data_IF_852911563364
#
_entry.id   IF_852911563364
#
_cell.length_a   1.000
_cell.length_b   1.000
_cell.length_c   1.000
_cell.angle_alpha   90.00
_cell.angle_beta   90.00
_cell.angle_gamma   90.00
#
_symmetry.space_group_name_H-M   'P 1'
#
loop_
_entity.id
_entity.type
_entity.pdbx_description
1 polymer ?
#
# COMPACT_ATOMS: atom_id res chain seq x y z
N UNK A 1 -7.67 15.85 1.08
CA UNK A 1 -8.72 14.97 0.86
C UNK A 1 -9.54 16.76 -0.11
N UNK A 2 -10.57 15.74 -0.98
CA UNK A 2 -11.14 16.37 -1.84
C UNK A 2 -12.80 16.39 -1.19
N UNK A 3 -12.74 16.24 0.31
CA UNK A 3 -14.52 16.07 0.77
C UNK A 3 -15.09 17.46 0.50
N UNK A 4 -15.97 17.60 -0.04
CA UNK A 4 -17.29 18.75 -0.26
C UNK A 4 -16.87 19.37 -1.59
N UNK A 5 -15.59 19.53 -2.45
CA UNK A 5 -15.49 20.25 -3.63
C UNK A 5 -16.15 19.82 -4.60
N UNK A 6 -16.78 19.82 -5.68
CA UNK A 6 -17.79 20.06 -6.95
C UNK A 6 -16.32 19.14 -7.83
N UNK A 7 -16.49 18.05 -8.43
CA UNK A 7 -15.31 17.52 -9.20
C UNK A 7 -15.42 18.73 -10.60
N UNK A 8 -14.71 18.72 -10.84
CA UNK A 8 -14.17 20.27 -12.55
C UNK A 8 -15.06 18.69 -13.14
N UNK A 9 -15.14 20.08 -14.23
CA UNK A 9 -16.14 19.10 -15.37
C UNK A 9 -14.89 18.15 -16.32
N UNK A 10 -13.85 18.52 -16.53
CA UNK A 10 -12.74 17.51 -16.79
C UNK A 10 -12.75 15.65 -16.13
N UNK A 11 -12.97 15.82 -14.68
CA UNK A 11 -12.76 14.86 -13.91
C UNK A 11 -14.00 14.00 -14.31
N UNK A 12 -15.18 15.01 -14.49
CA UNK A 12 -16.43 13.91 -14.60
C UNK A 12 -16.34 13.72 -16.23
N UNK A 13 -15.86 14.77 -17.48
CA UNK A 13 -15.75 13.77 -18.38
C UNK A 13 -14.52 12.68 -18.52
N UNK A 14 -13.44 12.82 -17.52
CA UNK A 14 -12.45 12.20 -18.17
C UNK A 14 -12.99 10.47 -17.43
N UNK A 15 -14.24 10.71 -15.99
CA UNK A 15 -15.00 9.63 -15.63
C UNK A 15 -15.41 8.99 -16.15
N UNK A 16 -16.47 9.73 -17.04
CA UNK A 16 -17.51 8.93 -17.73
C UNK A 16 -16.56 8.11 -19.14
N UNK A 17 -15.71 8.71 -19.68
CA UNK A 17 -15.27 8.26 -20.61
C UNK A 17 -14.12 6.76 -20.21
N UNK A 18 -13.55 6.62 -18.94
CA UNK A 18 -12.72 5.84 -18.32
C UNK A 18 -14.36 4.45 -18.36
N UNK A 19 -15.43 5.05 -17.51
CA UNK A 19 -16.48 3.99 -17.70
C UNK A 19 -17.11 3.67 -18.78
N UNK A 20 -16.97 3.81 -19.99
CA UNK A 20 -17.17 3.80 -21.25
C UNK A 20 -16.33 3.02 -21.89
N UNK A 21 -14.95 2.91 -21.94
CA UNK A 21 -13.87 1.73 -22.15
C UNK A 21 -13.89 0.84 -21.40
N UNK A 22 -13.69 0.91 -19.81
CA UNK A 22 -13.98 0.06 -18.85
C UNK A 22 -14.72 -0.91 -19.34
N UNK A 23 -16.11 -0.88 -19.65
CA UNK A 23 -17.02 -1.54 -19.83
C UNK A 23 -17.22 -2.05 -21.25
N UNK A 24 -16.66 -1.31 -22.12
CA UNK A 24 -16.27 -2.13 -23.80
C UNK A 24 -15.14 -3.02 -23.72
N UNK A 25 -13.94 -2.83 -22.63
CA UNK A 25 -13.36 -4.24 -22.23
C UNK A 25 -13.87 -4.69 -21.64
N UNK A 26 -14.31 -5.05 -21.01
CA UNK A 26 -14.80 -5.92 -19.81
C UNK A 26 -16.04 -6.83 -20.40
N UNK A 27 -17.11 -6.34 -21.33
CA UNK A 27 -17.66 -7.01 -22.15
C UNK A 27 -17.12 -7.55 -23.56
N UNK A 28 -15.68 -7.50 -23.80
CA UNK A 28 -14.99 -8.07 -25.09
C UNK A 28 -15.05 -9.35 -24.72
N UNK A 29 -15.35 -10.23 -25.96
CA UNK A 29 -15.14 -11.63 -25.84
C UNK A 29 -13.78 -12.10 -25.65
N UNK A 30 -12.90 -11.25 -26.07
CA UNK A 30 -11.45 -11.65 -25.98
C UNK A 30 -11.24 -11.73 -24.17
N UNK A 31 -10.63 -12.60 -23.67
CA UNK A 31 -10.53 -12.53 -21.94
C UNK A 31 -8.79 -12.16 -22.34
N UNK A 32 -8.05 -12.08 -23.44
CA UNK A 32 -7.15 -11.57 -22.79
C UNK A 32 -7.19 -9.80 -23.32
N UNK A 33 -8.25 -8.83 -23.69
CA UNK A 33 -8.29 -7.94 -23.62
C UNK A 33 -9.03 -7.77 -22.26
N UNK A 34 -10.01 -8.32 -21.80
CA UNK A 34 -11.17 -8.18 -20.75
C UNK A 34 -10.04 -8.30 -19.07
N UNK A 35 -9.16 -9.28 -19.35
CA UNK A 35 -7.88 -9.59 -18.05
C UNK A 35 -6.87 -9.14 -18.68
N UNK A 36 -7.01 -7.73 -19.36
CA UNK A 36 -5.26 -7.29 -19.40
C UNK A 36 -5.18 -6.54 -18.44
N UNK A 37 -3.70 -5.94 -18.24
CA UNK A 37 -2.68 -5.08 -17.54
C UNK A 37 -3.63 -3.20 -17.20
N UNK A 38 -3.95 -2.54 -18.36
CA UNK A 38 -4.72 -1.58 -18.87
C UNK A 38 -6.02 -1.65 -17.75
N UNK A 39 -6.82 -3.11 -18.09
CA UNK A 39 -8.57 -2.90 -17.14
C UNK A 39 -8.24 -3.32 -16.10
N UNK A 40 -7.00 -3.67 -15.34
CA UNK A 40 -6.47 -3.71 -14.10
C UNK A 40 -6.31 -2.44 -13.46
N UNK A 41 -5.61 -1.78 -14.09
CA UNK A 41 -5.07 -0.29 -13.75
C UNK A 41 -6.17 0.64 -14.12
N UNK A 42 -7.20 0.65 -14.64
CA UNK A 42 -8.20 1.72 -14.76
C UNK A 42 -9.30 0.85 -13.40
N UNK A 43 -9.69 -0.01 -13.06
CA UNK A 43 -10.01 -0.60 -11.79
C UNK A 43 -9.67 0.42 -10.74
N UNK A 44 -8.57 -0.17 -10.54
CA UNK A 44 -7.26 0.45 -9.65
C UNK A 44 -7.58 2.10 -9.28
N UNK A 45 -7.68 2.57 -10.29
CA UNK A 45 -7.22 4.03 -10.17
C UNK A 45 -8.92 4.49 -10.23
N UNK A 46 -10.20 3.92 -10.70
CA UNK A 46 -11.60 4.08 -9.90
C UNK A 46 -11.23 4.13 -8.58
N UNK A 47 -10.66 2.84 -8.29
CA UNK A 47 -10.57 2.35 -6.50
C UNK A 47 -9.93 3.41 -5.40
N UNK A 48 -9.00 4.24 -6.40
CA UNK A 48 -8.42 5.32 -5.45
C UNK A 48 -9.08 6.68 -5.53
N UNK A 49 -9.84 7.28 -6.96
CA UNK A 49 -10.61 7.93 -7.00
C UNK A 49 -11.83 8.18 -6.13
N UNK A 50 -12.75 7.05 -6.33
CA UNK A 50 -14.01 6.83 -5.03
C UNK A 50 -13.12 7.12 -3.78
N UNK A 51 -11.90 6.69 -3.50
CA UNK A 51 -11.42 6.41 -1.73
C UNK A 51 -10.83 8.15 -1.31
N UNK A 52 -10.40 8.89 -2.74
CA UNK A 52 -9.37 10.37 -2.09
C UNK A 52 -11.32 11.15 -2.27
N UNK A 53 -12.51 10.82 -2.80
CA UNK A 53 -13.36 11.43 -2.33
C UNK A 53 -14.47 10.88 -1.47
N UNK A 54 -14.08 9.86 -0.61
CA UNK A 54 -14.91 9.37 0.38
C UNK A 54 -16.45 8.53 -0.16
N UNK A 55 -16.16 8.19 -1.51
CA UNK A 55 -17.42 7.50 -1.82
C UNK A 55 -16.96 6.10 -1.55
N UNK A 56 -17.26 5.67 -0.49
CA UNK A 56 -17.48 3.80 0.33
C UNK A 56 -18.36 3.05 -0.83
N UNK A 57 -19.27 2.91 -1.21
CA UNK A 57 -19.88 2.28 -2.00
C UNK A 57 -19.10 2.30 -3.71
N UNK A 58 -19.06 3.32 -4.04
CA UNK A 58 -18.01 3.10 -5.37
C UNK A 58 -16.64 2.18 -5.27
N UNK A 59 -16.06 2.75 -4.03
CA UNK A 59 -14.33 2.27 -3.22
C UNK A 59 -14.82 0.56 -3.29
N UNK A 60 -15.91 0.13 -2.81
CA UNK A 60 -16.25 -1.27 -2.49
C UNK A 60 -16.33 -2.00 -3.64
N UNK A 61 -17.11 -1.22 -4.65
CA UNK A 61 -17.07 -2.10 -5.76
C UNK A 61 -16.39 -2.25 -6.60
N UNK A 62 -15.55 -1.37 -6.80
CA UNK A 62 -14.15 -1.29 -7.39
C UNK A 62 -12.91 -2.12 -6.75
N UNK A 63 -13.11 -1.98 -5.41
CA UNK A 63 -12.05 -3.48 -4.51
C UNK A 63 -12.73 -4.92 -4.80
N UNK A 64 -14.05 -4.96 -4.79
CA UNK A 64 -14.84 -6.31 -5.40
C UNK A 64 -14.50 -6.60 -6.88
N UNK A 65 -14.86 -5.96 -7.73
CA UNK A 65 -13.96 -6.00 -9.04
C UNK A 65 -12.67 -6.29 -9.32
N UNK A 66 -12.12 -5.49 -8.98
CA UNK A 66 -10.17 -5.73 -8.96
C UNK A 66 -10.00 -7.31 -8.59
N UNK A 67 -10.85 -7.69 -7.07
CA UNK A 67 -10.58 -8.86 -6.96
C UNK A 67 -11.12 -10.40 -7.79
N UNK A 68 -12.28 -9.97 -8.28
CA UNK A 68 -12.55 -11.36 -9.30
C UNK A 68 -11.79 -10.80 -10.37
N UNK A 69 -11.62 -9.94 -10.64
CA UNK A 69 -10.35 -9.96 -11.79
C UNK A 69 -8.87 -10.76 -11.98
N UNK A 70 -8.52 -10.58 -10.27
CA UNK A 70 -7.12 -10.95 -9.86
C UNK A 70 -7.73 -12.64 -10.00
N UNK A 71 -8.18 -13.15 -9.27
CA UNK A 71 -9.02 -14.28 -9.18
C UNK A 71 -9.07 -14.83 -10.74
N UNK A 72 -9.69 -14.49 -11.48
CA UNK A 72 -9.90 -15.03 -13.21
C UNK A 72 -8.49 -15.24 -13.36
N UNK A 73 -7.78 -13.80 -13.28
CA UNK A 73 -6.28 -14.23 -14.03
C UNK A 73 -5.45 -15.46 -13.16
N UNK A 74 -5.53 -16.53 -12.22
CA UNK A 74 -5.10 -16.78 -11.61
C UNK A 74 -4.67 -16.78 -10.27
N UNK A 75 -5.28 -15.71 -10.32
CA UNK A 75 -4.25 -14.67 -8.28
C UNK A 75 -3.08 -13.88 -8.91
N UNK A 76 -2.79 -13.63 -7.57
CA UNK A 76 -1.67 -12.56 -7.78
C UNK A 76 -0.55 -12.97 -7.79
N UNK A 77 0.01 -14.14 -8.04
CA UNK A 77 1.27 -14.73 -8.31
C UNK A 77 1.19 -14.96 -9.24
N UNK A 78 0.06 -15.04 -10.77
CA UNK A 78 -0.42 -15.15 -11.29
C UNK A 78 0.28 -14.08 -12.71
N UNK A 79 0.24 -12.49 -11.63
CA UNK A 79 0.45 -11.58 -12.60
C UNK A 79 1.93 -11.19 -12.49
N UNK A 80 2.70 -12.22 -13.79
CA UNK A 80 3.40 -12.15 -14.70
C UNK A 80 3.86 -11.06 -15.69
N UNK A 81 3.37 -9.97 -14.85
CA UNK A 81 3.34 -8.54 -15.99
C UNK A 81 4.64 -7.84 -15.82
N UNK A 82 5.09 -7.74 -16.83
CA UNK A 82 6.57 -6.50 -16.74
C UNK A 82 6.57 -5.14 -16.25
N UNK A 83 5.11 -4.97 -15.46
CA UNK A 83 4.90 -3.83 -14.42
C UNK A 83 4.90 -3.95 -13.41
N UNK A 84 6.22 -4.15 -13.30
CA UNK A 84 7.19 -4.55 -11.88
C UNK A 84 6.10 -3.68 -10.56
N UNK A 85 5.22 -3.17 -11.00
CA UNK A 85 4.19 -2.04 -9.55
C UNK A 85 2.84 -2.77 -9.39
N UNK A 86 2.60 -3.64 -10.50
CA UNK A 86 1.00 -4.25 -10.26
C UNK A 86 0.48 -4.67 -9.11
N UNK A 87 1.26 -5.56 -8.45
CA UNK A 87 1.09 -6.27 -7.37
C UNK A 87 1.20 -4.89 -6.09
N UNK A 88 1.83 -4.15 -6.31
CA UNK A 88 1.97 -2.98 -5.28
C UNK A 88 0.93 -1.91 -5.17
N UNK A 89 0.31 -2.04 -6.66
CA UNK A 89 -1.02 -0.99 -6.33
C UNK A 89 -1.86 -1.60 -6.15
N UNK A 90 -2.08 -3.18 -6.43
CA UNK A 90 -3.41 -4.06 -5.85
C UNK A 90 -3.57 -3.82 -4.29
N UNK A 91 -1.81 -3.61 -3.80
CA UNK A 91 -2.02 -4.04 -2.15
C UNK A 91 -2.06 -2.93 -1.69
N UNK A 92 -1.81 -1.96 -2.07
CA UNK A 92 -2.45 -0.42 -1.65
C UNK A 92 -3.70 -0.18 -1.82
N UNK A 93 -4.71 -0.67 -2.36
CA UNK A 93 -5.93 -0.39 -2.91
C UNK A 93 -6.95 -1.76 -2.20
N UNK A 94 -6.15 -2.43 -1.59
CA UNK A 94 -6.27 -3.72 -0.80
C UNK A 94 -6.38 -2.99 0.58
N UNK A 95 -5.25 -3.06 1.13
CA UNK A 95 -4.91 -2.47 1.84
C UNK A 95 -5.57 -1.12 2.93
N UNK A 96 -5.49 0.22 1.89
CA UNK A 96 -6.77 0.87 2.13
C UNK A 96 -8.08 0.31 2.38
N UNK A 97 -8.86 -0.93 1.68
CA UNK A 97 -9.93 -1.00 2.24
C UNK A 97 -10.26 -1.61 3.40
N UNK A 98 -8.89 -2.68 3.40
CA UNK A 98 -9.03 -3.26 5.01
C UNK A 98 -8.92 -2.37 6.31
N UNK A 99 -8.56 -1.22 5.78
CA UNK A 99 -7.89 -0.18 7.12
C UNK A 99 -9.28 0.27 7.34
N UNK A 100 -9.88 0.11 6.77
CA UNK A 100 -11.88 1.21 6.16
C UNK A 100 -12.47 0.08 6.94
N UNK A 101 -12.73 -1.03 6.66
CA UNK A 101 -13.77 -2.08 6.57
C UNK A 101 -13.18 -2.89 7.98
N UNK A 102 -11.91 -2.37 8.59
CA UNK A 102 -11.47 -3.28 9.80
C UNK A 102 -11.35 -4.65 9.50
N UNK A 103 -11.13 -5.16 8.50
CA UNK A 103 -10.46 -6.40 7.98
C UNK A 103 -9.92 -6.85 7.75
N UNK A 104 -9.07 -7.88 7.60
CA UNK A 104 -8.02 -8.17 6.91
C UNK A 104 -8.00 -8.39 5.42
N UNK A 105 -6.55 -8.02 5.00
CA UNK A 105 -6.74 -8.03 3.33
C UNK A 105 -6.80 -9.26 2.85
N UNK A 106 -7.11 -9.20 1.74
CA UNK A 106 -8.12 -10.01 0.87
C UNK A 106 -6.79 -10.99 -0.03
N UNK A 107 -6.01 -10.34 -0.43
CA UNK A 107 -5.19 -11.08 -1.42
C UNK A 107 -3.77 -11.49 -0.96
N UNK A 108 -3.22 -11.46 0.04
CA UNK A 108 -2.15 -12.11 0.75
C UNK A 108 -2.52 -12.76 1.93
N UNK A 109 -2.76 -13.91 2.07
CA UNK A 109 -3.41 -14.77 3.36
C UNK A 109 -2.71 -16.22 3.66
N UNK A 110 -1.75 -16.57 2.57
CA UNK A 110 -0.82 -17.77 2.86
C UNK A 110 0.41 -17.62 2.76
N UNK A 111 1.03 -16.85 2.60
CA UNK A 111 2.98 -16.91 1.96
C UNK A 111 3.28 -15.12 2.86
N UNK A 112 2.56 -14.95 3.96
CA UNK A 112 3.67 -13.50 4.46
C UNK A 112 4.88 -14.61 5.76
N UNK A 113 5.82 -13.72 4.77
CA UNK A 113 7.43 -13.60 5.74
C UNK A 113 7.04 -12.77 6.97
N UNK A 114 7.56 -13.44 8.23
CA UNK A 114 7.70 -12.61 9.57
C UNK A 114 9.02 -12.12 9.70
N UNK A 115 9.84 -12.59 8.67
CA UNK A 115 11.29 -12.56 8.94
C UNK A 115 11.53 -11.03 8.78
N UNK A 116 12.37 -10.79 8.94
CA UNK A 116 13.25 -8.91 8.61
C UNK A 116 13.17 -9.09 7.10
N UNK A 117 12.27 -8.47 6.65
CA UNK A 117 12.56 -7.55 5.09
C UNK A 117 13.15 -6.59 4.55
N UNK A 118 13.86 -6.25 6.18
CA UNK A 118 15.05 -4.79 5.85
C UNK A 118 16.43 -5.45 6.52
N UNK A 119 16.91 -6.40 5.76
CA UNK A 119 18.48 -7.08 6.97
C UNK A 119 19.69 -5.99 5.99
N UNK A 120 20.14 -5.09 6.63
CA UNK A 120 21.09 -4.83 6.77
C UNK A 120 22.25 -5.31 6.84
N UNK A 121 23.09 -5.77 5.48
CA UNK A 121 24.30 -6.40 5.85
C UNK A 121 25.44 -5.71 6.57
N UNK A 122 25.51 -4.61 6.54
CA UNK A 122 26.90 -4.08 6.85
C UNK A 122 26.48 -3.31 8.45
N UNK A 123 25.56 -2.89 8.70
CA UNK A 123 25.15 -2.45 10.13
C UNK A 123 25.07 -3.47 11.02
N UNK A 124 26.39 -3.60 12.24
CA UNK A 124 25.57 -4.65 12.99
C UNK A 124 24.45 -4.36 13.90
N UNK A 125 23.67 -5.00 14.21
CA UNK A 125 22.25 -4.79 14.66
C UNK A 125 22.59 -4.00 15.69
N UNK A 126 22.03 -2.58 15.26
CA UNK A 126 22.52 -1.47 16.42
C UNK A 126 21.97 -1.34 17.25
N UNK A 127 23.11 -1.71 18.69
CA UNK A 127 22.58 -2.32 19.75
C UNK A 127 22.62 -0.87 20.88
N UNK A 128 21.98 -0.16 20.13
CA UNK A 128 21.27 1.50 20.40
C UNK A 128 20.23 0.85 22.09
N UNK A 129 20.38 1.67 22.75
CA UNK A 129 19.62 1.14 23.99
C UNK A 129 18.74 0.66 24.23
N UNK A 130 17.38 1.61 23.22
CA UNK A 130 15.88 1.37 23.00
C UNK A 130 15.96 0.03 21.77
N UNK A 131 16.49 -0.40 20.87
CA UNK A 131 16.58 -1.80 20.33
C UNK A 131 17.14 -2.73 21.40
N UNK A 132 17.98 -2.69 22.14
CA UNK A 132 18.39 -3.64 23.35
C UNK A 132 16.85 -3.98 23.74
N UNK A 133 16.47 -2.81 24.44
CA UNK A 133 15.62 -2.65 25.50
C UNK A 133 14.03 -3.43 25.17
N UNK A 134 13.73 -2.94 23.47
CA UNK A 134 12.80 -3.50 22.96
C UNK A 134 12.87 -5.21 22.64
N UNK A 135 14.03 -5.51 22.08
CA UNK A 135 14.61 -7.07 22.22
C UNK A 135 14.05 -7.68 23.74
N UNK A 136 14.89 -7.17 24.69
CA UNK A 136 14.89 -7.96 25.96
C UNK A 136 13.00 -8.00 26.90
N UNK A 137 12.31 -6.67 25.66
CA UNK A 137 10.74 -7.06 26.61
C UNK A 137 10.34 -8.15 26.15
N UNK A 138 10.12 -9.02 26.89
CA UNK A 138 9.76 -10.69 26.55
C UNK A 138 8.29 -10.44 26.54
N UNK A 139 7.37 -9.26 26.59
CA UNK A 139 5.83 -8.73 26.42
C UNK A 139 5.40 -8.75 25.04
N UNK A 140 6.66 -8.46 24.25
CA UNK A 140 6.16 -7.72 22.81
C UNK A 140 5.94 -9.27 21.83
N UNK A 141 5.42 -9.11 20.70
CA UNK A 141 5.05 -10.48 20.03
C UNK A 141 5.99 -10.46 18.93
N UNK A 142 7.01 -11.12 18.92
CA UNK A 142 8.45 -11.13 17.54
C UNK A 142 7.99 -10.93 16.33
N UNK A 143 7.01 -11.47 15.81
CA UNK A 143 6.03 -10.84 14.62
C UNK A 143 5.97 -9.24 14.75
N UNK A 144 5.34 -8.10 15.69
CA UNK A 144 5.33 -6.87 15.38
C UNK A 144 6.78 -6.74 15.98
N UNK A 145 7.53 -7.03 17.01
CA UNK A 145 8.70 -6.47 16.88
C UNK A 145 9.58 -6.37 14.98
N UNK A 146 9.72 -7.76 14.50
CA UNK A 146 9.97 -8.04 13.45
C UNK A 146 9.61 -6.74 12.15
N UNK A 147 8.60 -6.28 12.37
CA UNK A 147 7.82 -5.31 11.28
C UNK A 147 8.51 -3.44 11.99
N UNK A 148 8.08 -3.55 12.94
CA UNK A 148 9.04 -2.33 13.83
C UNK A 148 10.60 -2.23 13.17
N UNK A 149 10.90 -3.32 13.38
CA UNK A 149 12.67 -3.39 13.28
C UNK A 149 12.89 -2.88 11.52
N UNK A 150 11.74 -3.09 10.37
CA UNK A 150 11.95 -2.74 9.54
C UNK A 150 11.80 -1.44 9.15
N UNK A 151 10.82 -1.01 9.81
CA UNK A 151 10.22 0.47 9.99
C UNK A 151 11.22 1.65 10.38
N UNK A 152 12.03 1.04 11.26
CA UNK A 152 13.30 1.54 12.02
C UNK A 152 14.23 1.29 10.69
N UNK A 153 14.29 0.60 9.92
CA UNK A 153 15.46 0.20 8.80
C UNK A 153 15.24 1.32 8.04
N UNK A 154 14.38 1.15 7.60
CA UNK A 154 13.26 2.27 6.58
C UNK A 154 13.40 3.53 6.56
N UNK A 155 13.19 4.07 7.84
CA UNK A 155 13.60 5.70 8.37
C UNK A 155 15.02 6.45 8.32
N UNK A 156 15.96 5.34 8.95
CA UNK A 156 16.94 5.17 8.85
C UNK A 156 17.89 5.56 7.32
N UNK A 157 17.20 4.12 6.32
CA UNK A 157 17.24 4.44 4.67
C UNK A 157 17.21 5.73 4.28
N UNK A 158 15.68 6.31 4.54
CA UNK A 158 15.17 7.53 4.23
C UNK A 158 16.28 8.96 5.06
N UNK A 159 16.62 9.06 5.67
CA UNK A 159 17.55 10.01 6.33
C UNK A 159 18.94 9.99 5.76
N UNK A 160 19.50 8.76 5.47
CA UNK A 160 20.49 8.55 4.92
C UNK A 160 20.65 9.19 3.23
N UNK A 161 19.92 8.73 3.00
CA UNK A 161 19.60 9.50 1.01
C UNK A 161 19.51 10.60 1.15
N UNK A 162 18.48 11.04 2.60
CA UNK A 162 18.16 12.85 2.26
C UNK A 162 19.78 13.34 2.61
N UNK A 163 20.40 12.94 3.43
CA UNK A 163 21.73 13.44 2.92
C UNK A 163 22.52 13.69 2.26
N UNK A 164 22.81 12.07 1.49
CA UNK A 164 23.47 11.85 0.52
C UNK A 164 22.61 12.47 -1.09
N UNK A 165 21.55 13.17 -1.00
CA UNK A 165 20.71 13.56 -2.46
C UNK A 165 20.37 12.35 -2.98
N UNK A 166 20.45 11.36 -2.69
CA UNK A 166 19.93 9.67 -3.45
C UNK A 166 18.62 9.81 -3.10
N UNK A 167 18.10 9.08 -4.06
CA UNK A 167 16.53 8.67 -3.55
C UNK A 167 16.00 7.21 -3.68
N UNK A 168 15.42 6.36 -2.87
CA UNK A 168 14.82 4.91 -2.98
C UNK A 168 13.92 5.05 -4.24
N UNK A 169 14.14 3.98 -5.03
CA UNK A 169 13.68 3.77 -6.28
C UNK A 169 11.99 2.81 -5.77
N UNK A 170 11.03 3.50 -6.89
CA UNK A 170 9.28 3.71 -6.67
C UNK A 170 8.96 2.06 -6.88
N UNK A 171 10.19 1.17 -6.66
CA UNK A 171 9.72 -0.08 -6.81
C UNK A 171 10.27 -1.03 -5.58
N UNK A 172 11.30 -0.43 -5.57
CA UNK A 172 11.64 -0.52 -3.83
C UNK A 172 11.08 -0.18 -2.61
N UNK A 173 10.89 1.03 -3.06
CA UNK A 173 9.96 1.56 -1.97
C UNK A 173 8.03 0.86 -1.38
N UNK A 174 7.88 0.52 -2.33
CA UNK A 174 6.67 -0.15 -2.86
C UNK A 174 6.83 -1.25 -2.33
N UNK A 175 7.26 -1.92 -2.37
CA UNK A 175 7.47 -3.45 -2.15
C UNK A 175 8.27 -2.89 -0.36
N UNK A 176 8.83 -2.53 0.31
CA UNK A 176 9.04 -1.93 1.56
C UNK A 176 7.76 -1.99 2.45
N UNK A 177 7.39 -0.93 1.95
CA UNK A 177 6.00 -0.10 2.45
C UNK A 177 4.66 -1.24 2.47
N UNK A 178 4.61 -2.37 1.50
CA UNK A 178 3.18 -3.15 1.30
C UNK A 178 4.00 -4.23 2.45
N UNK A 179 4.92 -4.36 2.34
CA UNK A 179 5.66 -5.86 3.39
C UNK A 179 5.46 -5.28 4.76
N UNK A 180 5.74 -4.03 4.98
CA UNK A 180 4.99 -4.22 6.40
C UNK A 180 4.41 -3.20 6.92
N UNK A 181 2.76 -3.15 5.65
CA UNK A 181 1.18 -2.95 5.88
C UNK A 181 0.88 -4.18 6.16
N UNK A 182 1.03 -4.67 5.12
CA UNK A 182 0.37 -6.06 4.96
C UNK A 182 0.92 -6.70 6.42
N UNK A 183 1.80 -7.16 7.16
CA UNK A 183 2.43 -7.62 7.95
C UNK A 183 1.16 -6.98 9.36
N UNK A 184 1.66 -5.73 9.26
CA UNK A 184 0.76 -5.21 10.47
C UNK A 184 -0.81 -5.14 10.73
N UNK A 185 -1.81 -5.34 9.45
CA UNK A 185 -2.63 -5.65 9.17
C UNK A 185 -2.98 -7.05 9.59
N UNK A 186 -2.31 -7.73 9.26
CA UNK A 186 -2.30 -9.45 9.39
C UNK A 186 -2.28 -9.54 11.64
N UNK A 187 -1.58 -9.03 11.64
CA UNK A 187 -1.60 -8.98 13.24
C UNK A 187 -3.11 -9.06 13.99
N UNK A 188 -3.23 -9.34 15.06
CA UNK A 188 -4.78 -9.20 15.86
C UNK A 188 -4.00 -9.49 17.17
N UNK A 189 -4.65 -8.46 18.06
CA UNK A 189 -4.26 -8.60 19.75
C UNK A 189 -5.77 -7.91 20.17
N UNK A 190 -5.33 -8.52 21.58
CA UNK A 190 -6.37 -7.93 22.63
C UNK A 190 -6.76 -6.59 22.64
N UNK A 191 -7.89 -6.24 22.90
CA UNK A 191 -8.20 -4.66 22.74
C UNK A 191 -7.56 -4.43 24.47
N UNK A 192 -6.82 -2.80 24.57
CA UNK A 192 -5.96 -2.27 25.30
C UNK A 192 -4.71 -2.91 25.78
N UNK A 193 -4.38 -3.88 24.66
CA UNK A 193 -2.91 -4.73 24.80
C UNK A 193 -2.10 -3.76 24.52
N UNK A 194 -0.41 -3.97 25.00
CA UNK A 194 0.74 -3.28 24.77
C UNK A 194 1.25 -3.60 23.01
N UNK A 195 0.85 -4.51 23.12
CA UNK A 195 0.98 -5.31 21.87
C UNK A 195 0.04 -4.71 20.22
N UNK A 196 -1.33 -4.24 20.93
CA UNK A 196 -2.57 -3.92 19.87
C UNK A 196 -2.17 -2.24 20.03
N UNK A 197 -1.50 -1.55 21.14
CA UNK A 197 -1.32 -0.38 21.01
C UNK A 197 -0.06 0.17 20.02
N UNK A 198 0.89 -0.27 20.22
CA UNK A 198 1.88 -0.70 19.07
C UNK A 198 1.63 -0.71 18.08
N UNK A 199 0.83 -2.21 17.49
CA UNK A 199 0.58 -1.95 16.67
C UNK A 199 -0.03 -0.79 15.36
N UNK A 200 -1.46 -0.59 16.29
CA UNK A 200 -1.50 0.65 16.10
C UNK A 200 -1.42 1.82 15.90
N UNK A 201 -0.08 2.15 16.53
CA UNK A 201 0.72 3.42 16.65
C UNK A 201 1.39 3.25 14.88
N UNK A 202 1.94 1.87 14.72
CA UNK A 202 2.56 1.64 13.83
C UNK A 202 2.39 1.80 12.32
N UNK A 203 0.61 1.15 12.51
CA UNK A 203 0.14 1.63 11.53
C UNK A 203 -0.57 3.13 11.08
N UNK A 204 -0.55 3.64 12.15
CA UNK A 204 -1.28 5.33 11.71
C UNK A 204 0.36 6.15 11.08
N UNK A 205 1.42 5.35 11.40
CA UNK A 205 2.57 6.10 10.67
C UNK A 205 2.48 5.63 9.75
N UNK A 206 2.43 4.28 8.93
CA UNK A 206 2.22 3.39 7.84
C UNK A 206 1.15 4.02 7.02
N UNK A 207 0.26 4.60 7.58
CA UNK A 207 -0.77 5.74 6.54
C UNK A 207 -0.62 6.93 6.04
N UNK A 208 0.48 7.49 6.94
CA UNK A 208 1.31 8.55 6.89
C UNK A 208 2.04 8.80 5.79
N UNK A 209 3.28 7.57 5.70
CA UNK A 209 4.03 7.48 4.70
C UNK A 209 3.65 6.85 3.69
N UNK A 210 2.08 6.35 3.16
CA UNK A 210 1.21 5.70 2.18
C UNK A 210 0.40 6.63 1.09
N UNK A 211 -0.19 7.36 2.43
CA UNK A 211 -1.03 8.39 1.71
C UNK A 211 -0.93 9.78 2.16
N UNK A 212 0.63 9.91 2.49
CA UNK A 212 1.20 11.62 2.63
C UNK A 212 0.96 12.42 1.71
N UNK A 213 0.75 12.13 0.26
CA UNK A 213 0.88 13.34 -0.94
C UNK A 213 0.07 14.24 -0.22
N UNK A 214 1.03 15.33 -0.28
CA UNK A 214 0.30 16.68 0.85
C UNK A 214 0.54 17.68 -0.72
N UNK A 215 -0.36 18.38 -1.11
CA UNK A 215 -0.37 19.18 -2.24
C UNK A 215 0.38 20.50 -1.70
N UNK A 216 0.48 20.99 0.19
CA UNK A 216 1.19 21.77 0.41
C UNK A 216 2.44 21.38 0.99
N UNK A 217 2.66 20.03 0.68
CA UNK A 217 4.88 19.93 1.68
C UNK A 217 5.49 20.65 0.15
N UNK A 218 6.04 21.17 0.58
CA UNK A 218 7.01 22.10 -0.13
C UNK A 218 8.26 21.16 -1.01
N UNK A 219 8.49 20.13 0.20
CA UNK A 219 9.47 19.45 -0.27
C UNK A 219 9.19 18.11 -1.56
N UNK A 220 7.78 17.64 -1.84
CA UNK A 220 7.03 17.12 -2.42
C UNK A 220 6.90 17.76 -4.04
N UNK A 221 6.96 19.44 -3.46
CA UNK A 221 6.90 20.18 -5.31
C UNK A 221 7.65 20.37 -5.77
N UNK A 222 8.78 19.77 -4.62
CA UNK A 222 10.21 20.30 -5.53
C UNK A 222 11.09 19.21 -6.34
N UNK A 223 10.11 17.76 -6.03
CA UNK A 223 10.76 16.94 -6.74
C UNK A 223 9.37 16.98 -8.19
N UNK A 224 8.93 18.22 -8.23
CA UNK A 224 8.14 18.51 -9.75
C UNK A 224 9.14 18.98 -10.38
N UNK A 225 9.96 18.19 -11.40
CA UNK A 225 10.33 18.92 -12.42
C UNK A 225 9.76 18.82 -13.51
N UNK A 226 8.94 19.98 -14.12
CA UNK A 226 8.39 19.55 -15.40
C UNK A 226 9.21 18.88 -16.51
N UNK A 227 7.82 18.03 -16.96
CA UNK A 227 8.05 17.26 -18.22
C UNK A 227 7.32 18.52 -18.82
#
# INVERSE_FOLDING_TARGET
MLLGLPRSNETYRHGTQTFQLLRQRLSSPDQLVALSDPTALAIITLAHAAEGSGDTKSFEAHVQGLRALVEARGGLTSLKSDLREMRTKICRVDSAFAFLEDRPPMFFKESISWDRYLVDQDEPLDTGPLSIQLQKIRLLEPRLVNVWLDMRQFALMCNRNQKSNTRIDQSTYGKITVSMQYRLLHLSFAECSLNNALRMGLLVVMTKLMFGWHPNNKAQRRALVPF
#
